data_IF_090580683974
#
_entry.id   IF_090580683974
#
_cell.length_a   1.000
_cell.length_b   1.000
_cell.length_c   1.000
_cell.angle_alpha   90.00
_cell.angle_beta   90.00
_cell.angle_gamma   90.00
#
_symmetry.space_group_name_H-M   'P 1'
#
loop_
_entity.id
_entity.type
_entity.pdbx_description
1 polymer ?
#
# COMPACT_ATOMS: atom_id res chain seq x y z
N UNK A 1 6.87 18.26 24.12
CA UNK A 1 6.13 17.00 24.56
C UNK A 1 7.59 16.13 22.90
N UNK A 2 8.32 15.83 22.59
CA UNK A 2 8.81 15.22 21.83
C UNK A 2 8.38 13.53 20.98
N UNK A 3 7.41 13.52 20.52
CA UNK A 3 6.89 12.32 19.27
C UNK A 3 8.31 11.27 19.12
N UNK A 4 8.47 10.18 19.66
CA UNK A 4 8.97 8.64 19.42
C UNK A 4 8.89 7.98 18.65
N UNK A 5 7.60 7.86 18.37
CA UNK A 5 6.98 6.82 17.47
C UNK A 5 5.25 7.50 17.62
N UNK A 6 4.68 6.99 16.39
CA UNK A 6 3.25 7.50 16.35
C UNK A 6 3.13 6.36 14.90
N UNK A 7 2.09 5.61 15.53
CA UNK A 7 1.52 4.78 14.57
C UNK A 7 0.35 4.26 14.53
N UNK A 8 -0.24 4.07 13.62
CA UNK A 8 -2.06 4.18 13.51
C UNK A 8 -2.58 2.79 13.26
N UNK A 9 -2.17 1.76 12.71
CA UNK A 9 -2.38 0.42 12.59
C UNK A 9 -1.55 -0.60 13.25
N UNK A 10 -1.47 -0.45 14.35
CA UNK A 10 -0.71 -1.52 15.49
C UNK A 10 -1.85 -2.63 16.01
N UNK A 11 -1.66 -4.04 15.69
CA UNK A 11 -2.59 -5.04 15.74
C UNK A 11 -1.29 -6.11 16.73
N UNK A 12 -2.30 -5.76 17.44
CA UNK A 12 -1.69 -6.56 18.55
C UNK A 12 -2.06 -8.10 19.03
N UNK A 13 -1.19 -9.14 19.06
CA UNK A 13 -1.94 -10.76 19.30
C UNK A 13 -2.91 -10.71 20.01
N UNK A 14 -3.82 -11.98 20.22
CA UNK A 14 -4.85 -12.26 21.00
C UNK A 14 -5.96 -10.91 20.98
N UNK A 15 -5.99 -10.09 20.13
CA UNK A 15 -7.15 -8.55 19.94
C UNK A 15 -7.42 -8.61 18.85
N UNK A 16 -8.96 -8.67 19.05
CA UNK A 16 -9.33 -8.37 17.33
C UNK A 16 -9.29 -6.21 17.41
N UNK A 17 -8.97 -5.72 16.18
CA UNK A 17 -9.07 -4.16 16.11
C UNK A 17 -7.63 -3.69 16.07
N UNK A 18 -7.37 -2.80 15.45
CA UNK A 18 -6.49 -1.96 15.12
C UNK A 18 -6.18 -1.03 16.05
N UNK A 19 -5.25 -0.70 16.63
CA UNK A 19 -4.68 0.46 17.50
C UNK A 19 -3.81 1.78 16.97
N UNK A 20 -4.05 2.64 17.52
CA UNK A 20 -3.23 3.71 17.23
C UNK A 20 -2.07 3.74 18.40
N UNK A 21 -0.85 3.99 18.31
CA UNK A 21 -0.13 3.89 19.13
C UNK A 21 0.75 5.24 19.12
N UNK A 22 1.17 5.85 20.28
CA UNK A 22 2.36 7.01 20.79
C UNK A 22 3.14 7.25 21.42
N UNK A 23 4.26 6.94 21.66
CA UNK A 23 5.15 6.66 22.34
C UNK A 23 5.89 8.40 22.31
N UNK A 24 5.84 9.09 23.33
CA UNK A 24 6.73 10.35 23.24
C UNK A 24 6.97 10.80 24.97
N UNK A 25 7.89 11.51 24.77
CA UNK A 25 8.86 12.20 25.87
C UNK A 25 8.79 13.49 26.53
N UNK A 26 8.38 13.80 27.99
CA UNK A 26 8.50 15.09 28.08
C UNK A 26 9.49 15.22 29.29
N UNK A 27 10.47 15.87 28.81
CA UNK A 27 11.61 16.35 29.83
C UNK A 27 12.51 14.33 29.88
N UNK A 28 12.34 14.88 31.44
CA UNK A 28 12.66 13.61 32.00
C UNK A 28 11.75 11.62 31.94
N UNK A 29 10.43 11.85 31.92
CA UNK A 29 9.16 11.23 31.65
C UNK A 29 9.13 10.97 30.44
N UNK A 30 8.26 9.90 30.24
CA UNK A 30 7.75 9.24 29.18
C UNK A 30 6.11 8.46 29.23
N UNK A 31 5.54 8.78 27.62
CA UNK A 31 4.47 8.28 27.68
C UNK A 31 3.97 7.67 26.70
N UNK A 32 3.28 6.33 27.41
CA UNK A 32 2.33 5.93 26.19
C UNK A 32 1.32 5.96 25.72
N UNK A 33 0.74 6.39 25.01
CA UNK A 33 -0.73 6.58 24.60
C UNK A 33 -1.28 5.42 23.69
N UNK A 34 -2.47 4.69 23.60
CA UNK A 34 -3.26 4.08 23.07
C UNK A 34 -4.75 4.41 22.87
N UNK A 35 -4.95 4.20 21.43
CA UNK A 35 -6.39 4.79 21.22
C UNK A 35 -6.95 3.53 19.93
N UNK A 36 -8.01 2.75 20.47
CA UNK A 36 -8.94 1.60 19.77
C UNK A 36 -9.06 2.60 18.68
N UNK A 37 -8.71 1.96 17.52
CA UNK A 37 -10.02 2.56 15.56
C UNK A 37 -11.22 2.23 16.33
N UNK A 38 -11.71 1.01 16.80
CA UNK A 38 -13.16 0.36 16.84
C UNK A 38 -13.63 1.43 17.67
N UNK A 39 -13.23 1.36 18.73
CA UNK A 39 -14.46 1.70 19.82
C UNK A 39 -14.02 3.31 20.35
N UNK A 40 -12.73 3.95 19.86
CA UNK A 40 -12.41 5.35 19.98
C UNK A 40 -11.57 5.54 21.63
N UNK A 41 -12.00 4.52 22.77
CA UNK A 41 -11.52 4.80 23.98
C UNK A 41 -10.06 4.74 23.21
N UNK A 42 -9.82 5.36 24.47
CA UNK A 42 -8.00 5.89 24.71
C UNK A 42 -7.77 5.34 26.24
N UNK A 43 -6.08 5.16 26.30
CA UNK A 43 -5.35 5.10 27.45
C UNK A 43 -3.99 5.54 27.52
N UNK A 44 -3.51 6.05 28.67
CA UNK A 44 -2.40 6.83 28.83
C UNK A 44 -1.85 5.68 29.91
N UNK A 45 -0.25 5.54 29.68
CA UNK A 45 0.72 5.27 30.86
C UNK A 45 2.05 6.52 30.77
N UNK A 46 1.74 7.15 31.84
CA UNK A 46 2.97 8.04 32.24
C UNK A 46 3.90 6.93 32.66
N UNK A 47 5.71 7.25 32.31
CA UNK A 47 6.20 6.72 32.76
C UNK A 47 7.38 7.40 33.47
N UNK A 48 7.64 7.99 34.61
CA UNK A 48 8.62 8.45 35.32
C UNK A 48 10.01 8.03 35.96
N UNK A 49 9.43 6.65 35.82
CA UNK A 49 10.96 5.74 36.07
C UNK A 49 10.57 3.93 35.64
N UNK A 50 11.06 3.68 34.49
CA UNK A 50 10.96 2.33 34.15
C UNK A 50 11.10 1.11 35.36
N UNK A 51 11.71 1.60 36.17
CA UNK A 51 12.19 0.56 37.15
C UNK A 51 10.42 -0.05 37.62
N UNK A 52 10.07 0.74 37.93
CA UNK A 52 8.03 0.60 38.96
C UNK A 52 7.54 -0.38 38.00
N UNK A 53 7.96 -0.44 36.68
CA UNK A 53 7.29 -1.51 35.42
C UNK A 53 7.67 -2.92 35.58
N UNK A 54 8.84 -2.36 36.12
CA UNK A 54 9.59 -4.19 36.25
C UNK A 54 8.97 -5.37 36.81
N UNK A 55 8.95 -6.33 35.71
CA UNK A 55 7.96 -7.47 36.72
C UNK A 55 8.34 -7.80 38.18
N UNK A 56 8.06 -8.52 39.22
CA UNK A 56 8.48 -9.16 40.28
C UNK A 56 9.27 -10.54 39.72
N UNK A 57 10.34 -10.62 40.05
CA UNK A 57 11.01 -11.46 39.35
C UNK A 57 11.92 -11.59 38.03
N UNK A 58 12.06 -10.31 38.19
CA UNK A 58 13.17 -9.74 36.56
C UNK A 58 14.68 -9.86 37.34
N UNK A 59 14.95 -11.05 36.45
CA UNK A 59 17.07 -11.11 37.14
C UNK A 59 18.12 -10.03 36.86
N UNK A 60 17.67 -8.69 36.01
CA UNK A 60 18.28 -7.90 35.84
C UNK A 60 17.44 -6.29 35.47
N UNK A 61 18.31 -5.50 34.86
CA UNK A 61 17.37 -4.33 34.42
C UNK A 61 18.20 -3.43 32.98
N UNK A 62 17.40 -3.32 32.42
CA UNK A 62 18.34 -2.57 31.05
C UNK A 62 17.64 -0.97 31.50
N UNK A 63 18.45 -0.33 30.32
CA UNK A 63 18.78 1.16 30.83
C UNK A 63 17.37 1.69 30.12
N UNK A 64 17.02 2.86 30.35
CA UNK A 64 15.28 3.38 29.90
C UNK A 64 15.51 3.65 28.81
N UNK A 65 16.64 4.15 27.79
CA UNK A 65 16.51 4.46 26.33
C UNK A 65 16.69 2.89 25.82
N UNK A 66 17.19 1.94 26.02
CA UNK A 66 17.41 0.27 25.62
C UNK A 66 15.78 0.43 25.92
N UNK A 67 14.73 0.21 26.90
CA UNK A 67 13.60 -0.20 26.64
C UNK A 67 12.70 0.75 25.91
N UNK A 68 13.31 2.21 25.79
CA UNK A 68 12.17 2.88 24.94
C UNK A 68 11.89 2.70 23.63
N UNK A 69 13.51 2.77 23.23
CA UNK A 69 14.39 1.38 21.80
C UNK A 69 13.25 0.13 21.27
N UNK A 70 13.32 -0.66 22.26
CA UNK A 70 12.29 -1.95 22.20
C UNK A 70 10.92 -1.96 22.19
N UNK A 71 10.34 -1.38 23.18
CA UNK A 71 9.42 -0.40 22.66
C UNK A 71 8.90 0.18 21.02
N UNK A 72 9.35 1.02 20.96
CA UNK A 72 9.28 1.32 19.47
C UNK A 72 9.48 0.33 18.44
N UNK A 73 10.35 -0.26 18.65
CA UNK A 73 10.42 -1.42 17.65
C UNK A 73 10.06 -2.48 17.69
N UNK A 74 8.93 -2.69 18.65
CA UNK A 74 8.33 -3.63 19.31
C UNK A 74 6.80 -3.18 18.39
N UNK A 75 6.27 -2.19 19.05
CA UNK A 75 5.27 -1.58 17.89
C UNK A 75 5.41 -1.19 16.54
N UNK A 76 6.17 -0.60 16.34
CA UNK A 76 6.62 -0.88 14.60
C UNK A 76 6.49 -1.92 13.87
N UNK A 77 7.13 -3.26 14.51
CA UNK A 77 6.87 -4.42 14.05
C UNK A 77 5.38 -4.62 13.87
N UNK A 78 3.86 -4.50 14.93
CA UNK A 78 3.24 -4.83 15.10
C UNK A 78 2.25 -3.82 14.39
N UNK A 79 2.77 -3.20 13.45
CA UNK A 79 2.41 -2.03 12.52
C UNK A 79 2.35 -2.55 11.51
N UNK A 80 3.05 -3.43 10.84
CA UNK A 80 3.36 -4.09 9.59
C UNK A 80 2.50 -4.97 9.47
N UNK A 81 1.47 -4.88 8.17
CA UNK A 81 1.29 -6.15 7.80
C UNK A 81 1.84 -7.27 7.49
N UNK A 82 2.44 -7.88 8.20
CA UNK A 82 3.62 -9.23 7.47
C UNK A 82 2.98 -10.19 7.98
N UNK A 83 3.24 -11.29 7.80
CA UNK A 83 2.60 -12.75 8.35
C UNK A 83 3.41 -13.07 9.51
N UNK A 84 2.46 -13.59 10.24
CA UNK A 84 2.46 -13.59 11.87
C UNK A 84 4.17 -14.99 12.34
N UNK A 85 3.90 -15.11 11.00
CA UNK A 85 5.51 -16.31 10.97
C UNK A 85 6.89 -15.54 11.06
N UNK A 86 6.76 -14.32 10.54
CA UNK A 86 8.15 -13.85 10.47
C UNK A 86 8.48 -13.39 11.79
N UNK A 87 7.27 -12.88 12.44
CA UNK A 87 7.69 -11.39 14.28
C UNK A 87 8.43 -12.70 15.40
N UNK A 88 9.44 -13.22 14.67
CA UNK A 88 10.26 -13.73 15.26
C UNK A 88 11.62 -12.20 15.84
N UNK A 89 11.20 -11.37 16.49
CA UNK A 89 12.06 -10.90 17.55
C UNK A 89 12.59 -11.36 17.75
N UNK A 90 14.30 -11.15 18.12
CA UNK A 90 15.17 -12.38 18.80
C UNK A 90 15.02 -11.56 20.23
N UNK A 91 14.10 -12.23 20.97
CA UNK A 91 13.91 -11.99 22.35
C UNK A 91 13.16 -11.13 22.56
N UNK A 92 12.71 -10.34 21.47
CA UNK A 92 11.58 -8.99 22.15
C UNK A 92 10.67 -8.98 21.69
N UNK A 93 9.44 -8.62 22.35
CA UNK A 93 7.87 -8.77 21.90
C UNK A 93 6.96 -7.64 22.84
N UNK A 94 6.40 -7.23 22.49
CA UNK A 94 5.40 -6.44 22.39
C UNK A 94 3.59 -6.51 23.06
N UNK A 95 3.15 -7.03 24.16
CA UNK A 95 1.77 -7.08 24.21
C UNK A 95 0.76 -6.28 24.61
N UNK A 96 -0.47 -6.51 24.07
CA UNK A 96 -1.60 -6.17 25.31
C UNK A 96 -2.32 -6.95 25.96
N UNK A 97 -2.56 -6.74 27.33
CA UNK A 97 -3.30 -7.73 28.13
C UNK A 97 -4.19 -7.01 28.59
N UNK A 98 -5.44 -7.15 28.93
CA UNK A 98 -6.73 -6.70 30.25
C UNK A 98 -7.03 -7.36 31.16
N UNK A 99 -6.78 -6.72 32.39
CA UNK A 99 -6.82 -7.27 33.99
C UNK A 99 -8.78 -7.57 33.98
N UNK A 100 -8.59 -8.75 34.75
CA UNK A 100 -10.03 -9.21 35.28
C UNK A 100 -11.17 -7.33 35.44
N UNK A 101 -9.98 -6.12 35.88
CA UNK A 101 -10.37 -4.85 36.48
C UNK A 101 -11.24 -4.00 35.22
N UNK A 102 -10.43 -4.79 33.89
CA UNK A 102 -11.35 -4.20 32.19
C UNK A 102 -10.17 -2.74 32.60
N UNK A 103 -8.77 -3.06 32.96
CA UNK A 103 -7.57 -1.89 32.96
C UNK A 103 -7.16 -2.49 31.57
N UNK A 104 -6.16 -1.64 31.03
CA UNK A 104 -5.34 -2.30 30.21
C UNK A 104 -4.11 -2.24 30.69
N UNK A 105 -2.97 -3.11 30.00
CA UNK A 105 -1.69 -3.13 30.26
C UNK A 105 -0.63 -3.47 28.72
N UNK A 106 0.25 -3.01 28.47
CA UNK A 106 0.70 -2.77 28.07
C UNK A 106 2.16 -3.61 28.51
N UNK A 107 2.32 -4.94 27.94
CA UNK A 107 3.65 -5.75 28.21
C UNK A 107 4.73 -5.90 27.20
N UNK A 108 6.01 -5.43 27.51
CA UNK A 108 7.06 -5.90 27.02
C UNK A 108 8.08 -6.98 27.31
N UNK A 109 8.07 -7.83 26.72
CA UNK A 109 8.90 -9.21 27.27
C UNK A 109 10.07 -9.29 26.24
N UNK A 110 11.33 -8.98 27.33
CA UNK A 110 12.65 -9.47 26.58
C UNK A 110 13.31 -10.58 27.51
N UNK A 111 14.01 -11.34 26.05
CA UNK A 111 14.57 -12.67 26.25
C UNK A 111 15.94 -12.28 25.90
N UNK A 112 17.01 -11.87 26.47
CA UNK A 112 18.71 -11.75 26.16
C UNK A 112 19.17 -13.14 26.28
N UNK A 113 20.18 -13.64 25.94
CA UNK A 113 20.52 -15.48 25.75
C UNK A 113 19.33 -16.50 25.86
N UNK A 114 19.90 -17.46 26.71
CA UNK A 114 18.86 -19.04 26.75
C UNK A 114 18.78 -18.68 28.59
N UNK A 115 19.02 -17.45 28.87
CA UNK A 115 18.72 -17.47 30.68
C UNK A 115 18.03 -16.13 31.01
N UNK A 116 18.27 -15.25 30.47
CA UNK A 116 17.88 -13.81 30.77
C UNK A 116 16.40 -13.27 30.30
N UNK A 117 15.53 -13.57 30.99
CA UNK A 117 14.23 -13.12 30.65
C UNK A 117 14.07 -11.78 31.57
N UNK A 118 13.17 -10.39 31.01
CA UNK A 118 12.67 -9.61 31.79
C UNK A 118 11.59 -9.01 31.16
N UNK A 119 10.06 -8.64 32.15
CA UNK A 119 9.27 -7.93 31.75
C UNK A 119 9.00 -6.42 32.26
N UNK A 120 8.38 -5.77 31.47
CA UNK A 120 7.82 -4.69 32.09
C UNK A 120 6.56 -4.68 31.95
N UNK A 121 5.61 -3.99 33.01
CA UNK A 121 4.51 -3.86 32.41
C UNK A 121 3.54 -2.59 33.05
N UNK A 122 2.78 -1.80 31.95
CA UNK A 122 2.73 -0.66 31.79
C UNK A 122 1.51 -0.38 32.13
N UNK A 123 0.89 -0.36 33.56
CA UNK A 123 -0.36 0.15 33.83
C UNK A 123 -1.22 1.40 33.26
N UNK A 124 -2.62 0.59 32.27
CA UNK A 124 -2.83 1.91 31.36
C UNK A 124 -4.06 2.71 32.15
N UNK A 125 -4.09 3.63 32.30
CA UNK A 125 -5.18 4.37 32.67
C UNK A 125 -6.49 5.02 31.60
N UNK A 126 -7.94 4.32 31.77
CA UNK A 126 -8.39 5.04 31.19
C UNK A 126 -8.30 6.60 30.74
N UNK A 127 -8.67 7.17 29.38
CA UNK A 127 -8.91 8.59 29.14
C UNK A 127 -10.14 8.81 29.25
N UNK A 128 -11.13 9.50 29.37
CA UNK A 128 -12.43 10.09 29.79
C UNK A 128 -12.45 10.93 27.86
N UNK A 129 -12.75 10.91 27.25
CA UNK A 129 -12.70 11.03 25.77
C UNK A 129 -14.34 12.33 25.24
N UNK A 130 -14.20 13.61 25.58
CA UNK A 130 -15.00 14.19 25.08
C UNK A 130 -15.86 13.97 23.65
N UNK A 131 -17.32 13.69 23.17
CA UNK A 131 -17.67 13.71 21.96
C UNK A 131 -17.70 14.53 20.87
N UNK A 132 -16.57 15.35 21.23
CA UNK A 132 -15.74 16.80 20.34
C UNK A 132 -15.09 15.81 19.69
N UNK A 133 -13.53 15.39 20.35
CA UNK A 133 -12.51 14.47 20.41
C UNK A 133 -12.60 13.07 19.63
N UNK A 134 -13.62 12.90 19.79
CA UNK A 134 -14.29 11.52 19.41
C UNK A 134 -14.81 11.37 17.98
N UNK A 135 -15.17 12.83 17.79
CA UNK A 135 -15.73 13.22 16.31
C UNK A 135 -14.47 13.21 15.18
N UNK A 136 -13.79 13.72 15.23
CA UNK A 136 -12.47 14.55 15.69
C UNK A 136 -11.62 13.01 15.38
N UNK A 137 -11.79 12.06 16.20
CA UNK A 137 -10.51 11.01 16.09
C UNK A 137 -11.74 9.79 14.64
N UNK A 138 -12.59 10.05 14.52
CA UNK A 138 -13.40 9.55 13.29
C UNK A 138 -13.45 10.32 12.31
N UNK A 139 -13.32 11.49 12.16
CA UNK A 139 -13.02 11.99 10.64
C UNK A 139 -11.35 11.80 10.37
N UNK A 140 -10.42 11.92 11.19
CA UNK A 140 -9.63 11.27 10.74
C UNK A 140 -8.74 9.76 10.38
N UNK A 141 -9.62 9.10 10.72
CA UNK A 141 -9.95 7.42 9.96
C UNK A 141 -10.68 7.15 9.16
N UNK A 142 -11.20 8.28 8.83
CA UNK A 142 -11.83 8.17 7.13
C UNK A 142 -10.91 8.60 6.05
N UNK A 143 -10.21 9.87 6.40
CA UNK A 143 -9.35 10.85 6.49
C UNK A 143 -8.30 9.66 5.66
N UNK A 144 -7.70 8.96 6.70
CA UNK A 144 -6.87 8.01 6.45
C UNK A 144 -7.45 6.52 5.58
N UNK A 145 -8.89 6.24 5.59
CA UNK A 145 -8.91 5.59 4.61
C UNK A 145 -9.12 5.81 3.08
N UNK A 146 -9.67 7.19 2.81
CA UNK A 146 -9.30 7.76 1.97
C UNK A 146 -7.80 8.02 0.91
N UNK A 147 -7.04 7.61 1.85
CA UNK A 147 -5.55 7.84 1.72
C UNK A 147 -5.18 6.36 1.03
N UNK A 148 -6.10 5.62 1.89
CA UNK A 148 -4.85 4.18 1.74
C UNK A 148 -6.14 3.80 0.35
N UNK A 149 -6.88 4.31 0.37
CA UNK A 149 -7.87 4.04 -1.40
C UNK A 149 -7.22 5.14 -2.69
N UNK A 150 -6.94 6.03 -2.32
CA UNK A 150 -6.07 6.51 -3.34
C UNK A 150 -4.74 5.96 -3.46
N UNK A 151 -4.57 5.21 -2.87
CA UNK A 151 -3.22 4.38 -2.84
C UNK A 151 -3.02 2.81 -3.90
N UNK A 152 -4.37 2.27 -3.68
CA UNK A 152 -4.61 1.31 -5.41
C UNK A 152 -4.00 2.38 -6.24
N UNK A 153 -3.05 1.69 -7.31
CA UNK A 153 -3.05 2.18 -8.59
C UNK A 153 -3.81 2.34 -9.43
N UNK A 154 -4.52 3.52 -9.88
CA UNK A 154 -5.28 3.15 -10.84
C UNK A 154 -4.61 2.12 -12.23
N UNK A 155 -5.02 1.21 -12.84
CA UNK A 155 -4.40 0.67 -13.77
C UNK A 155 -5.76 -0.12 -14.68
N UNK A 156 -5.40 -0.55 -16.01
CA UNK A 156 -5.62 -1.10 -17.58
C UNK A 156 -4.78 -2.30 -17.46
N UNK A 157 -5.71 -3.70 -17.37
CA UNK A 157 -4.53 -4.73 -17.96
C UNK A 157 -6.02 -5.26 -19.03
N UNK A 158 -5.43 -5.58 -20.23
CA UNK A 158 -5.99 -6.22 -21.11
C UNK A 158 -5.69 -7.51 -22.01
N UNK A 159 -6.07 -8.16 -22.29
CA UNK A 159 -5.44 -8.97 -23.59
C UNK A 159 -6.43 -8.98 -24.57
N UNK A 160 -5.98 -9.33 -25.98
CA UNK A 160 -6.15 -9.63 -27.45
C UNK A 160 -6.78 -11.47 -27.45
N UNK A 161 -8.28 -11.59 -27.98
CA UNK A 161 -7.97 -12.74 -27.80
C UNK A 161 -7.52 -13.39 -29.61
N UNK A 162 -7.94 -12.84 -30.40
CA UNK A 162 -7.62 -12.63 -31.97
C UNK A 162 -6.73 -12.45 -32.69
N UNK A 163 -6.03 -12.97 -33.74
CA UNK A 163 -5.10 -12.69 -34.82
C UNK A 163 -5.50 -11.17 -35.32
N UNK A 164 -4.87 -10.18 -35.43
CA UNK A 164 -5.13 -9.16 -36.34
C UNK A 164 -4.04 -8.69 -37.32
N UNK A 165 -4.94 -8.36 -38.50
CA UNK A 165 -4.20 -8.40 -39.56
C UNK A 165 -3.53 -6.55 -39.75
N UNK A 166 -2.51 -6.34 -40.28
CA UNK A 166 -1.83 -5.23 -40.84
C UNK A 166 -3.04 -4.27 -40.96
N UNK A 167 -3.01 -3.25 -40.40
CA UNK A 167 -3.88 -2.17 -40.51
C UNK A 167 -5.41 -1.95 -39.97
N UNK A 168 -5.36 -3.13 -39.43
CA UNK A 168 -6.60 -3.69 -38.15
C UNK A 168 -5.88 -3.28 -36.90
N UNK A 169 -7.02 -2.45 -36.45
CA UNK A 169 -7.17 -1.88 -34.66
C UNK A 169 -6.98 -3.75 -33.71
N UNK A 170 -5.97 -3.43 -32.89
CA UNK A 170 -6.17 -4.38 -31.81
C UNK A 170 -7.14 -4.43 -31.08
N UNK A 171 -8.46 -5.38 -30.67
CA UNK A 171 -9.34 -5.23 -30.08
C UNK A 171 -8.99 -5.90 -28.65
N UNK A 172 -9.56 -5.18 -27.63
CA UNK A 172 -9.36 -5.55 -26.41
C UNK A 172 -10.41 -6.51 -25.30
N UNK A 173 -10.54 -7.99 -25.82
CA UNK A 173 -11.72 -8.27 -24.60
C UNK A 173 -11.16 -9.87 -23.99
N UNK A 174 -9.87 -10.04 -24.27
CA UNK A 174 -9.84 -10.78 -22.59
C UNK A 174 -8.99 -10.00 -21.35
N UNK A 175 -9.66 -10.49 -20.40
CA UNK A 175 -9.05 -10.78 -18.60
C UNK A 175 -9.08 -8.92 -18.51
N UNK A 176 -10.17 -8.75 -18.63
CA UNK A 176 -9.98 -7.17 -18.10
C UNK A 176 -9.77 -7.21 -16.21
N UNK A 177 -8.75 -6.24 -15.79
CA UNK A 177 -8.87 -5.57 -14.36
C UNK A 177 -8.59 -4.11 -15.19
N UNK A 178 -9.57 -3.45 -14.89
CA UNK A 178 -9.95 -2.16 -15.22
C UNK A 178 -10.53 -1.06 -14.38
N UNK A 179 -10.35 -0.05 -14.02
CA UNK A 179 -10.91 0.73 -13.28
C UNK A 179 -12.11 1.61 -14.00
N UNK A 180 -13.51 1.54 -14.28
CA UNK A 180 -14.42 2.13 -15.06
C UNK A 180 -14.47 3.86 -14.98
N UNK A 181 -14.17 3.70 -13.74
CA UNK A 181 -14.23 5.64 -13.58
C UNK A 181 -13.20 6.21 -14.43
N UNK A 182 -12.27 5.55 -14.98
CA UNK A 182 -10.88 5.98 -15.27
C UNK A 182 -10.69 5.74 -16.92
N UNK A 183 -11.02 4.27 -17.20
CA UNK A 183 -10.86 4.14 -19.19
C UNK A 183 -12.13 3.31 -19.24
N UNK A 184 -12.60 4.06 -20.41
CA UNK A 184 -13.87 3.35 -20.94
C UNK A 184 -13.18 2.50 -22.24
N UNK A 185 -14.04 1.53 -22.89
CA UNK A 185 -14.18 1.12 -24.05
C UNK A 185 -15.11 1.45 -25.15
N UNK A 186 -14.26 1.71 -26.68
CA UNK A 186 -15.37 1.67 -27.72
C UNK A 186 -16.14 0.45 -27.66
N UNK A 187 -17.41 0.22 -28.14
CA UNK A 187 -18.09 -0.76 -28.94
C UNK A 187 -17.76 -2.11 -29.29
N UNK A 188 -16.80 -1.76 -30.42
CA UNK A 188 -15.85 -2.67 -31.18
C UNK A 188 -14.74 -3.52 -29.87
N UNK A 189 -14.01 -2.67 -29.01
CA UNK A 189 -13.15 -2.80 -28.21
C UNK A 189 -11.81 -2.36 -28.55
N UNK A 190 -12.00 -1.47 -30.06
CA UNK A 190 -10.29 -1.22 -30.37
C UNK A 190 -9.80 -0.28 -29.91
N UNK A 191 -10.59 0.77 -29.55
CA UNK A 191 -10.37 1.87 -28.70
C UNK A 191 -10.23 2.20 -27.26
N UNK A 192 -9.80 2.80 -26.31
CA UNK A 192 -9.87 2.92 -24.90
C UNK A 192 -9.70 4.22 -24.58
N UNK A 193 -10.54 5.01 -23.92
CA UNK A 193 -10.72 6.06 -23.95
C UNK A 193 -10.14 6.54 -22.19
N UNK A 194 -9.26 7.28 -22.23
CA UNK A 194 -8.88 7.95 -20.75
C UNK A 194 -9.67 9.11 -20.25
N UNK A 195 -10.44 8.61 -18.93
CA UNK A 195 -11.14 10.04 -18.54
C UNK A 195 -11.03 11.08 -18.16
N UNK A 196 -9.60 10.65 -17.43
CA UNK A 196 -8.99 11.52 -16.21
C UNK A 196 -7.80 12.32 -16.91
N UNK A 197 -6.96 13.72 -16.11
CA UNK A 197 -6.52 14.26 -16.74
C UNK A 197 -5.06 13.57 -15.94
N UNK A 198 -3.76 13.19 -16.20
CA UNK A 198 -2.93 12.81 -15.49
C UNK A 198 -1.27 12.18 -16.51
N UNK A 199 -0.91 12.18 -15.33
CA UNK A 199 0.55 10.69 -15.86
C UNK A 199 0.17 9.59 -16.16
N UNK A 200 0.50 8.76 -17.18
CA UNK A 200 -0.20 7.41 -17.19
C UNK A 200 1.32 6.62 -18.63
N UNK A 201 1.44 5.71 -17.60
CA UNK A 201 2.45 4.44 -18.24
C UNK A 201 1.67 3.61 -18.80
N UNK A 202 2.25 3.42 -20.65
CA UNK A 202 1.28 2.52 -21.35
C UNK A 202 2.78 1.65 -21.50
N UNK A 203 2.27 0.31 -21.37
CA UNK A 203 2.73 -0.72 -22.15
C UNK A 203 2.01 -1.64 -22.82
N UNK A 204 2.81 -1.77 -23.96
CA UNK A 204 1.90 -2.97 -25.13
C UNK A 204 3.10 -3.87 -25.61
N UNK A 205 2.56 -5.50 -25.46
CA UNK A 205 3.69 -6.09 -25.86
C UNK A 205 2.75 -7.36 -26.92
N UNK A 206 3.16 -7.21 -27.96
CA UNK A 206 2.54 -8.58 -28.78
C UNK A 206 3.72 -9.78 -29.52
N UNK A 207 3.28 -10.65 -30.43
CA UNK A 207 3.97 -11.02 -31.66
C UNK A 207 3.62 -11.09 -32.45
N UNK A 208 4.34 -11.11 -33.52
CA UNK A 208 3.98 -11.14 -34.60
C UNK A 208 4.24 -12.74 -35.62
N UNK A 209 3.50 -12.47 -36.78
CA UNK A 209 3.44 -14.59 -36.81
C UNK A 209 4.82 -14.37 -37.82
N UNK A 210 5.62 -15.85 -37.96
CA UNK A 210 6.67 -15.79 -38.56
C UNK A 210 6.82 -15.65 -40.27
N UNK A 211 8.54 -15.25 -40.68
CA UNK A 211 9.10 -14.98 -41.29
C UNK A 211 8.63 -14.64 -42.71
N UNK A 212 7.35 -13.94 -43.50
CA UNK A 212 7.15 -13.10 -44.26
C UNK A 212 8.36 -11.92 -43.90
N UNK A 213 9.14 -11.88 -45.09
CA UNK A 213 10.11 -11.06 -45.66
C UNK A 213 10.17 -9.42 -45.58
N UNK A 214 8.97 -8.69 -44.91
CA UNK A 214 8.14 -7.33 -44.86
C UNK A 214 8.83 -6.97 -43.10
N UNK A 215 9.08 -5.57 -43.28
CA UNK A 215 9.13 -4.77 -41.82
C UNK A 215 7.92 -5.25 -41.38
N UNK A 216 7.73 -5.47 -40.11
CA UNK A 216 6.68 -5.21 -39.46
C UNK A 216 6.65 -4.27 -38.11
N UNK A 217 5.17 -3.57 -37.90
CA UNK A 217 5.08 -2.80 -36.40
C UNK A 217 4.19 -2.34 -35.81
N UNK A 218 3.69 -2.10 -34.82
CA UNK A 218 2.90 -1.77 -34.12
C UNK A 218 2.97 -0.14 -33.63
N UNK A 219 2.02 0.79 -33.95
CA UNK A 219 1.91 2.08 -33.75
C UNK A 219 0.90 2.28 -32.93
N UNK A 220 1.39 3.40 -31.99
CA UNK A 220 0.92 4.02 -30.61
C UNK A 220 -0.14 5.23 -31.73
N UNK A 221 -1.68 4.92 -31.86
CA UNK A 221 -2.20 6.58 -31.75
C UNK A 221 -3.30 6.74 -30.84
N UNK A 222 -2.68 8.41 -30.46
CA UNK A 222 -3.63 9.10 -29.19
C UNK A 222 -4.56 10.09 -30.48
N UNK A 223 -5.49 10.18 -30.01
CA UNK A 223 -6.56 10.86 -30.44
C UNK A 223 -6.47 10.94 -32.18
N UNK A 224 -6.19 9.65 -32.76
CA UNK A 224 -5.77 9.37 -33.81
C UNK A 224 -4.37 9.78 -34.44
N UNK A 225 -3.20 10.24 -33.86
CA UNK A 225 -1.83 10.75 -33.82
C UNK A 225 -0.86 9.16 -33.59
N UNK A 226 -0.40 8.99 -34.70
CA UNK A 226 0.76 8.37 -34.34
C UNK A 226 1.82 9.34 -33.00
N UNK A 227 2.20 8.21 -32.35
CA UNK A 227 2.90 9.40 -31.39
C UNK A 227 4.03 7.75 -30.59
N UNK A 228 4.43 7.00 -31.33
CA UNK A 228 4.81 5.87 -30.62
C UNK A 228 5.01 5.07 -31.67
N UNK A 229 5.78 3.94 -31.66
CA UNK A 229 6.13 2.51 -32.40
C UNK A 229 7.28 1.72 -32.03
N UNK A 230 6.82 0.23 -32.41
CA UNK A 230 7.78 -0.31 -32.53
C UNK A 230 7.89 -1.57 -33.78
N UNK A 231 9.13 -1.14 -34.27
CA UNK A 231 9.28 -1.56 -35.62
C UNK A 231 10.14 -3.11 -35.43
N UNK A 232 9.84 -3.92 -36.23
CA UNK A 232 10.29 -5.08 -36.44
C UNK A 232 10.96 -5.93 -37.74
N UNK A 233 12.25 -6.32 -37.45
CA UNK A 233 12.97 -7.00 -38.73
C UNK A 233 12.90 -8.49 -38.36
N UNK A 234 13.89 -9.07 -37.61
CA UNK A 234 14.10 -10.24 -37.18
C UNK A 234 13.35 -10.52 -36.18
N UNK A 235 12.93 -10.16 -35.23
CA UNK A 235 12.24 -10.27 -34.22
C UNK A 235 10.61 -10.89 -34.18
N UNK A 236 10.31 -11.60 -33.44
CA UNK A 236 8.82 -11.96 -33.44
C UNK A 236 8.02 -11.06 -32.15
N UNK A 237 8.71 -10.29 -31.71
CA UNK A 237 7.99 -9.70 -30.44
C UNK A 237 8.42 -8.47 -30.54
N UNK A 238 7.54 -7.26 -30.43
CA UNK A 238 7.20 -5.84 -30.51
C UNK A 238 6.78 -5.41 -28.92
N UNK A 239 6.77 -4.49 -28.81
CA UNK A 239 6.59 -4.04 -27.48
C UNK A 239 6.87 -2.25 -27.37
N UNK A 240 5.68 -1.52 -27.22
CA UNK A 240 5.86 -0.10 -26.57
C UNK A 240 5.56 0.33 -25.04
N UNK A 241 6.53 1.10 -25.16
CA UNK A 241 6.40 1.72 -23.42
C UNK A 241 6.47 3.41 -23.87
N UNK A 242 5.64 4.19 -23.13
CA UNK A 242 4.76 4.86 -23.96
C UNK A 242 4.36 5.96 -22.49
N UNK A 243 4.95 7.33 -22.02
CA UNK A 243 4.87 7.97 -21.17
C UNK A 243 3.69 9.05 -22.01
N UNK A 244 2.39 8.88 -21.53
CA UNK A 244 1.37 9.77 -21.63
C UNK A 244 0.63 10.86 -20.98
N UNK A 245 0.83 12.01 -21.37
CA UNK A 245 0.26 13.51 -20.60
C UNK A 245 -1.27 13.27 -21.22
N UNK A 246 -2.28 13.46 -20.36
CA UNK A 246 -3.83 13.76 -20.55
C UNK A 246 -4.28 14.79 -19.75
N UNK A 247 -4.44 15.98 -20.44
CA UNK A 247 -4.89 16.79 -19.85
C UNK A 247 -6.73 16.82 -19.49
N UNK A 248 -7.32 16.52 -20.38
CA UNK A 248 -8.50 15.86 -20.19
C UNK A 248 -9.38 14.93 -20.57
N UNK A 249 -8.98 14.35 -21.83
CA UNK A 249 -9.67 13.19 -22.29
C UNK A 249 -8.81 13.20 -23.62
N UNK A 250 -8.30 11.41 -23.70
CA UNK A 250 -7.65 11.06 -24.47
C UNK A 250 -8.10 9.61 -24.95
N UNK A 251 -8.09 9.52 -26.37
CA UNK A 251 -8.31 8.25 -27.07
C UNK A 251 -7.28 7.08 -27.62
N UNK A 252 -7.31 6.21 -26.79
CA UNK A 252 -6.04 5.49 -27.78
C UNK A 252 -6.14 4.03 -28.19
N UNK A 253 -4.97 3.66 -29.49
CA UNK A 253 -5.37 2.51 -30.33
C UNK A 253 -3.78 2.21 -30.62
N UNK A 254 -4.00 0.62 -31.30
CA UNK A 254 -2.67 0.12 -31.57
C UNK A 254 -2.98 -0.55 -32.74
N UNK A 255 -1.97 0.31 -33.37
CA UNK A 255 -2.64 -0.24 -35.08
C UNK A 255 -1.07 -1.10 -35.57
N UNK A 256 -0.91 -2.74 -36.06
CA UNK A 256 0.26 -3.42 -36.38
C UNK A 256 0.07 -3.05 -37.93
N UNK A 257 1.10 -2.71 -38.35
CA UNK A 257 1.50 -2.96 -39.94
C UNK A 257 2.47 -3.69 -40.68
N UNK A 258 2.61 -3.65 -42.02
CA UNK A 258 3.86 -4.59 -42.43
C UNK A 258 2.62 -5.43 -42.79
N UNK A 259 3.71 -6.55 -43.33
CA UNK A 259 3.43 -7.30 -44.02
C UNK A 259 3.11 -9.07 -42.71
N UNK A 260 3.26 -8.70 -41.91
CA UNK A 260 3.25 -10.02 -40.47
C UNK A 260 1.80 -9.46 -39.97
N UNK A 261 0.79 -10.77 -39.66
CA UNK A 261 -0.18 -10.48 -38.72
C UNK A 261 0.30 -10.25 -37.05
N UNK A 262 -0.15 -9.84 -36.25
CA UNK A 262 -0.15 -9.84 -34.70
C UNK A 262 -0.95 -10.63 -34.49
N UNK A 263 -0.46 -11.58 -33.44
CA UNK A 263 -0.40 -12.92 -32.93
C UNK A 263 -1.88 -12.90 -31.90
N UNK A 264 -2.52 -13.78 -31.77
CA UNK A 264 -3.19 -13.36 -30.33
C UNK A 264 -2.77 -13.82 -28.98
N UNK A 265 -3.21 -12.71 -27.91
CA UNK A 265 -2.52 -12.32 -26.91
C UNK A 265 -1.46 -11.35 -26.49
N UNK A 266 -1.80 -10.66 -27.50
CA UNK A 266 -1.47 -9.32 -27.14
C UNK A 266 -1.78 -8.91 -25.92
N UNK A 267 -0.53 -8.03 -24.70
CA UNK A 267 -1.06 -7.59 -23.72
C UNK A 267 -0.85 -5.80 -23.78
N UNK A 268 -1.53 -5.13 -23.10
CA UNK A 268 -1.54 -3.99 -22.79
C UNK A 268 -1.88 -3.48 -21.01
N UNK A 269 -0.67 -2.60 -20.87
CA UNK A 269 -1.14 -2.32 -19.55
C UNK A 269 -1.06 -0.81 -19.72
N UNK A 270 -2.05 -0.44 -18.59
CA UNK A 270 -1.85 1.36 -18.66
C UNK A 270 -1.93 1.57 -16.94
N UNK A 271 -1.36 2.16 -16.34
CA UNK A 271 -0.99 2.72 -14.83
C UNK A 271 -0.83 4.11 -14.82
N UNK A 272 -1.65 4.75 -14.08
CA UNK A 272 -1.81 6.05 -13.79
C UNK A 272 -0.65 6.53 -12.80
N UNK A 273 0.08 7.17 -12.99
CA UNK A 273 1.59 7.80 -12.19
C UNK A 273 1.23 9.09 -11.50
N UNK A 274 0.37 9.96 -11.85
CA UNK A 274 0.15 11.26 -11.23
C UNK A 274 -1.22 11.49 -11.83
N UNK A 275 -2.29 11.90 -10.88
CA UNK A 275 -3.54 12.48 -11.64
C UNK A 275 -3.43 14.10 -11.50
N UNK A 276 -3.90 14.86 -12.24
CA UNK A 276 -3.50 15.79 -12.46
C UNK A 276 -5.12 16.63 -12.20
N UNK A 277 -5.35 17.35 -10.96
CA UNK A 277 -6.03 17.77 -10.68
C UNK A 277 -7.29 19.29 -11.28
N UNK A 278 -7.86 18.82 -11.80
CA UNK A 278 -9.26 19.36 -12.66
C UNK A 278 -9.55 20.75 -12.02
N UNK A 279 -9.03 22.27 -12.04
CA UNK A 279 -9.38 22.92 -11.70
C UNK A 279 -10.64 23.77 -11.92
#
# INVERSE_FOLDING_TARGET
MQVVVELCNVVFPYRSGSFRVCLSREGPSSRIWLESKQTKAQWECLVKDFKDHASLGSNYMLPDNIILTCLQDGFTLLDQEKKKEDLKMNGCSVGLRETPSGSLEVILSLKAFRSLQTQYVFKMTPLEIEKMAMLEAKIRDLEETLKKKQSMPVFLSVGSSCVVLPGNSVSWNEKCACNPDYFDFAEDKTEISILHAGFYQLQMRGQFQGWNQGNSSIRLLVDGVDVASADVTQALAAGISYMLHVQSKAKIKFLPLGGSNLERGSTLKIVLLHEIPTS
#
